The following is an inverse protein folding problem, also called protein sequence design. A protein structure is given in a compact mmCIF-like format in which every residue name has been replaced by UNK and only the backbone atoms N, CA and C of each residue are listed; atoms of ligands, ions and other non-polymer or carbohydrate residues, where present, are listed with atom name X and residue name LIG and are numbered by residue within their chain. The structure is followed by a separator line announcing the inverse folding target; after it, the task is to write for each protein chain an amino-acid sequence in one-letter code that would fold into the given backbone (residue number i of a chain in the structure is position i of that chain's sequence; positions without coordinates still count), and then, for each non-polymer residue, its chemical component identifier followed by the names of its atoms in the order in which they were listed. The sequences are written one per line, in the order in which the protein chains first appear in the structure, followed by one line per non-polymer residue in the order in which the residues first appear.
data_IF_611203965670
#
_entry.id   IF_611203965670
#
_cell.length_a   1.000
_cell.length_b   1.000
_cell.length_c   1.000
_cell.angle_alpha   90.00
_cell.angle_beta   90.00
_cell.angle_gamma   90.00
#
_symmetry.space_group_name_H-M   'P 1'
#
loop_
_entity.id
_entity.type
_entity.pdbx_description
1 polymer ?
#
# COMPACT_ATOMS: atom_id res chain seq x y z
N UNK A 1 -6.36 -1.65 13.29
CA UNK A 1 -6.80 0.01 13.01
C UNK A 1 -7.63 0.56 12.98
N UNK A 2 -7.85 1.09 13.38
CA UNK A 2 -9.27 1.87 13.08
C UNK A 2 -9.30 2.59 11.78
N UNK A 3 -9.43 1.95 10.44
CA UNK A 3 -9.11 1.94 9.26
C UNK A 3 -10.59 2.77 8.68
N UNK A 4 -9.88 4.08 8.25
CA UNK A 4 -11.08 5.12 8.18
C UNK A 4 -11.94 4.61 6.73
N UNK A 5 -13.00 5.31 6.20
CA UNK A 5 -13.83 4.58 5.24
C UNK A 5 -13.35 4.64 3.67
N UNK A 6 -12.45 3.37 3.76
CA UNK A 6 -11.98 3.16 2.94
C UNK A 6 -12.25 1.37 1.96
N UNK A 7 -12.36 1.05 1.10
CA UNK A 7 -12.28 0.14 0.27
C UNK A 7 -11.57 -1.63 1.14
N UNK A 8 -11.93 -2.26 1.17
CA UNK A 8 -11.15 -3.50 1.70
C UNK A 8 -9.56 -3.81 1.13
N UNK A 9 -9.42 -3.21 -0.11
CA UNK A 9 -8.28 -3.27 -1.17
C UNK A 9 -7.25 -2.11 -0.69
N UNK A 10 -7.83 -1.01 -0.56
CA UNK A 10 -6.81 0.37 -0.36
C UNK A 10 -6.67 -0.03 1.45
N UNK A 11 -7.18 -0.46 2.11
CA UNK A 11 -6.61 -1.39 3.57
C UNK A 11 -5.38 -2.54 3.62
N UNK A 12 -5.90 -3.31 2.52
CA UNK A 12 -4.95 -3.83 2.12
C UNK A 12 -3.31 -3.27 1.75
N UNK A 13 -3.75 -2.42 0.57
CA UNK A 13 -2.95 -1.50 0.30
C UNK A 13 -1.93 -1.01 1.24
N UNK A 14 -2.36 -0.18 2.37
CA UNK A 14 -1.90 0.47 3.58
C UNK A 14 -1.37 -0.60 4.36
N UNK A 15 -1.86 -1.88 4.78
CA UNK A 15 -0.59 -3.09 4.83
C UNK A 15 0.33 -3.28 4.27
N UNK A 16 0.22 -3.86 3.00
CA UNK A 16 1.53 -4.08 2.11
C UNK A 16 2.35 -2.99 2.48
N UNK A 17 1.79 -1.48 1.96
CA UNK A 17 3.20 -0.45 2.19
C UNK A 17 3.81 -0.05 3.60
N UNK A 18 2.99 -0.98 4.42
CA UNK A 18 3.85 -0.62 5.96
C UNK A 18 4.84 -2.25 5.97
N UNK A 19 4.57 -2.88 5.17
CA UNK A 19 5.62 -4.00 4.95
C UNK A 19 6.90 -3.65 4.03
N UNK A 20 6.40 -3.10 2.73
CA UNK A 20 8.22 -2.73 2.16
C UNK A 20 8.34 -1.26 3.11
N UNK A 21 8.06 -0.50 3.52
CA UNK A 21 8.61 0.17 4.65
C UNK A 21 9.51 -0.82 5.50
N UNK A 22 8.66 -1.66 6.39
CA UNK A 22 9.76 -2.53 6.97
C UNK A 22 10.88 -3.29 6.33
N UNK A 23 10.95 -3.45 5.61
CA UNK A 23 11.37 -4.71 4.79
C UNK A 23 12.75 -3.61 4.13
N UNK A 24 12.63 -2.47 3.31
CA UNK A 24 13.73 -1.38 4.04
C UNK A 24 14.54 -0.91 4.84
N UNK A 25 13.72 -1.28 5.53
CA UNK A 25 14.51 -0.53 6.87
C UNK A 25 13.87 1.03 6.96
N UNK A 26 12.94 1.29 6.39
CA UNK A 26 12.71 2.75 6.78
C UNK A 26 11.00 2.63 7.74
N UNK A 27 11.33 3.53 8.96
CA UNK A 27 10.44 3.57 9.86
C UNK A 27 9.14 4.39 9.47
N UNK A 28 9.35 4.81 8.61
CA UNK A 28 7.97 5.41 8.22
C UNK A 28 7.12 5.30 6.67
N UNK A 29 6.09 4.66 7.02
CA UNK A 29 5.36 4.79 4.92
C UNK A 29 5.12 6.15 4.86
N UNK A 30 5.97 5.98 3.49
CA UNK A 30 6.41 7.34 2.61
C UNK A 30 4.96 6.62 1.61
N UNK A 31 5.27 7.92 0.60
CA UNK A 31 4.13 7.95 -1.08
C UNK A 31 4.50 6.88 -1.65
N UNK A 32 5.60 6.39 -1.65
CA UNK A 32 6.34 5.61 -2.68
C UNK A 32 6.03 4.14 -2.19
N UNK A 33 6.09 4.39 -0.73
CA UNK A 33 5.77 2.38 -0.40
C UNK A 33 4.62 2.58 -0.76
N UNK A 34 3.62 2.97 -0.75
CA UNK A 34 1.70 2.96 -0.64
C UNK A 34 1.79 2.83 -2.29
N UNK A 35 2.64 3.69 -2.94
CA UNK A 35 2.32 3.93 -5.27
C UNK A 35 2.38 2.33 -4.86
N UNK A 36 3.82 1.71 -4.62
CA UNK A 36 4.54 0.71 -4.91
C UNK A 36 3.49 -0.67 -4.40
N UNK A 37 2.76 -0.13 -3.27
CA UNK A 37 1.82 -1.46 -2.90
C UNK A 37 0.59 -1.81 -3.73
N UNK A 38 0.04 -0.26 -3.94
CA UNK A 38 -1.08 -0.04 -5.31
C UNK A 38 -1.16 -0.28 -6.88
N UNK A 39 0.34 -0.80 -7.30
CA UNK A 39 1.07 -1.09 -8.74
C UNK A 39 0.61 -2.70 -8.27
N UNK A 40 1.10 -3.17 -7.21
CA UNK A 40 1.29 -4.60 -7.23
C UNK A 40 -0.01 -5.04 -6.80
N UNK A 41 -0.66 -5.16 -6.79
CA UNK A 41 -2.14 -5.43 -6.38
C UNK A 41 -2.61 -6.53 -7.63
N UNK A 42 -3.09 -7.00 -7.63
CA UNK A 42 -3.65 -8.01 -8.60
C UNK A 42 -5.07 -7.07 -8.90
N UNK A 43 -5.30 -6.73 -10.12
CA UNK A 43 -6.35 -5.96 -10.81
C UNK A 43 -6.50 -4.40 -10.23
N UNK A 44 -5.06 -4.16 -10.03
CA UNK A 44 -4.63 -2.51 -9.94
C UNK A 44 -5.48 -1.91 -10.65
N UNK A 45 -5.93 -0.73 -9.52
CA UNK A 45 -6.88 0.00 -10.30
C UNK A 45 -6.16 1.45 -10.53
N UNK A 46 -4.73 1.60 -10.22
CA UNK A 46 -3.85 2.30 -10.46
C UNK A 46 -2.75 1.84 -11.56
N UNK A 47 -2.39 0.37 -11.63
CA UNK A 47 -1.85 -0.09 -13.04
C UNK A 47 -2.40 0.39 -14.43
N UNK A 48 -1.95 1.09 -14.81
CA UNK A 48 -2.46 1.54 -16.71
C UNK A 48 -0.88 0.86 -17.01
N UNK A 49 -1.54 -0.44 -18.19
CA UNK A 49 -0.87 -0.79 -19.04
C UNK A 49 -0.85 -0.11 -20.63
#
# INVERSE_FOLDING_TARGET
MNGGNFTNRAQDAILSAQSIAQEKGQQQVDALHLLSALLSQEESAVLVV
#
